data_IF_395340646884
#
_entry.id   IF_395340646884
#
_cell.length_a   1.000
_cell.length_b   1.000
_cell.length_c   1.000
_cell.angle_alpha   90.00
_cell.angle_beta   90.00
_cell.angle_gamma   90.00
#
_symmetry.space_group_name_H-M   'P 1'
#
loop_
_entity.id
_entity.type
_entity.pdbx_description
1 polymer ?
#
# COMPACT_ATOMS: atom_id res chain seq x y z
N UNK A 1 -4.06 11.94 -10.12
CA UNK A 1 -4.61 10.62 -9.56
C UNK A 1 -2.92 9.91 -9.94
N UNK A 2 -2.25 9.13 -9.76
CA UNK A 2 -1.34 8.45 -9.20
C UNK A 2 -1.37 7.32 -10.35
N UNK A 3 -0.56 7.20 -11.23
CA UNK A 3 -0.18 5.64 -12.09
C UNK A 3 -0.61 4.35 -11.06
N UNK A 4 -0.78 3.15 -12.07
CA UNK A 4 -0.84 2.10 -11.89
C UNK A 4 0.54 1.33 -11.18
N UNK A 5 1.67 1.75 -11.76
CA UNK A 5 3.05 1.76 -11.16
C UNK A 5 3.26 2.44 -10.31
N UNK A 6 3.03 3.81 -9.57
CA UNK A 6 3.10 3.63 -8.51
C UNK A 6 2.36 3.70 -7.35
N UNK A 7 0.69 3.33 -8.03
CA UNK A 7 0.64 2.49 -7.43
C UNK A 7 0.55 0.70 -6.89
N UNK A 8 1.27 0.40 -7.42
CA UNK A 8 2.02 -1.22 -7.43
C UNK A 8 3.33 -1.08 -6.63
N UNK A 9 4.62 0.10 -7.07
CA UNK A 9 5.66 0.78 -6.00
C UNK A 9 4.94 0.79 -4.44
N UNK A 10 4.00 1.53 -4.32
CA UNK A 10 3.25 1.57 -3.14
C UNK A 10 2.76 0.76 -2.07
N UNK A 11 2.32 -0.67 -2.54
CA UNK A 11 1.24 -1.23 -1.84
C UNK A 11 2.86 -2.64 -1.87
N UNK A 12 3.82 -2.62 -2.41
CA UNK A 12 4.89 -3.29 -2.48
C UNK A 12 5.70 -2.68 -1.39
N UNK A 13 5.98 -1.38 -0.97
CA UNK A 13 6.87 -0.67 0.46
C UNK A 13 5.68 -0.77 1.39
N UNK A 14 4.53 -1.29 1.16
CA UNK A 14 3.26 -0.89 2.35
C UNK A 14 3.73 -2.43 3.00
N UNK A 15 3.99 -3.57 1.71
CA UNK A 15 4.02 -5.11 2.75
C UNK A 15 5.14 -4.91 3.34
N UNK A 16 6.20 -4.39 2.58
CA UNK A 16 7.73 -4.66 3.02
C UNK A 16 7.72 -4.13 4.24
N UNK A 17 7.25 -3.26 4.81
CA UNK A 17 6.90 -2.64 6.05
C UNK A 17 6.68 -3.27 7.23
N UNK A 18 5.64 -3.58 6.22
CA UNK A 18 4.31 -4.22 7.84
C UNK A 18 5.19 -5.36 8.16
N UNK A 19 5.71 -6.54 7.00
CA UNK A 19 6.80 -7.29 7.27
C UNK A 19 8.07 -7.42 8.45
N UNK A 20 8.78 -6.30 8.15
CA UNK A 20 9.46 -5.47 9.00
C UNK A 20 9.12 -5.68 10.27
N UNK A 21 7.84 -4.82 10.43
CA UNK A 21 7.30 -4.59 11.33
C UNK A 21 7.43 -6.18 12.52
N UNK A 22 7.51 -7.41 11.76
CA UNK A 22 7.20 -8.51 12.58
C UNK A 22 5.69 -8.80 12.71
N UNK A 23 4.98 -8.59 11.57
CA UNK A 23 3.83 -8.83 11.12
C UNK A 23 3.50 -9.34 10.01
N UNK A 24 3.16 -10.91 10.21
CA UNK A 24 3.12 -12.08 8.56
C UNK A 24 1.88 -11.22 7.84
N UNK A 25 2.26 -11.67 6.34
CA UNK A 25 1.33 -10.98 5.46
C UNK A 25 1.70 -11.86 4.34
N UNK A 26 0.85 -12.51 3.72
CA UNK A 26 0.95 -13.32 2.64
C UNK A 26 1.08 -12.42 1.43
N UNK A 27 1.37 -13.44 0.05
CA UNK A 27 0.75 -12.73 -0.90
C UNK A 27 -0.08 -12.53 -1.41
N UNK A 28 -0.99 -13.08 -0.77
CA UNK A 28 -2.55 -12.33 -1.14
C UNK A 28 -3.16 -10.99 -0.55
N UNK A 29 -2.35 -11.03 0.60
CA UNK A 29 -3.10 -9.79 1.67
C UNK A 29 -2.19 -9.02 1.13
N UNK A 30 -0.95 -9.37 0.78
CA UNK A 30 -0.36 -8.30 -0.01
C UNK A 30 -0.76 -7.32 -1.48
N UNK A 31 -1.43 -8.31 -1.72
CA UNK A 31 -1.92 -7.84 -2.75
C UNK A 31 -3.40 -7.51 -2.78
N UNK A 32 -4.40 -7.55 -1.73
CA UNK A 32 -5.50 -6.58 -1.00
C UNK A 32 -4.87 -4.99 -0.90
N UNK A 33 -3.84 -4.91 -0.66
CA UNK A 33 -3.37 -3.25 0.20
C UNK A 33 -4.00 -2.38 -0.56
N UNK A 34 -5.27 -1.38 -0.40
CA UNK A 34 -5.36 -0.17 -1.04
C UNK A 34 -4.41 0.37 -0.77
N UNK A 35 -4.28 1.72 -1.71
CA UNK A 35 -3.28 2.83 -1.87
C UNK A 35 -4.55 4.14 -2.63
N UNK A 36 -4.42 4.76 -1.84
CA UNK A 36 -5.37 5.95 -1.88
C UNK A 36 -4.65 6.97 -1.22
N UNK A 37 -4.57 8.11 -2.46
CA UNK A 37 -4.11 9.25 -2.87
C UNK A 37 -4.80 10.59 -3.01
N UNK A 38 -6.10 10.15 -1.70
CA UNK A 38 -7.04 10.83 -2.37
C UNK A 38 -7.48 11.93 -3.32
N UNK A 39 -7.53 11.64 -4.29
CA UNK A 39 -7.30 12.20 -5.69
C UNK A 39 -5.85 13.24 -5.94
N UNK A 40 -5.45 13.65 -4.84
CA UNK A 40 -4.32 14.93 -4.91
C UNK A 40 -3.21 14.90 -5.60
N UNK A 41 -3.00 13.13 -5.84
CA UNK A 41 -1.27 12.84 -6.75
C UNK A 41 -0.49 13.36 -5.70
N UNK A 42 -0.40 13.59 -4.76
CA UNK A 42 0.62 13.65 -3.60
C UNK A 42 0.57 12.17 -2.49
N UNK A 43 0.40 11.13 -3.12
CA UNK A 43 0.75 9.69 -2.51
C UNK A 43 1.84 9.94 -1.02
N UNK A 44 2.78 10.30 -1.66
CA UNK A 44 4.28 10.26 0.11
C UNK A 44 4.06 11.19 0.65
N UNK A 45 2.77 12.56 0.59
CA UNK A 45 2.71 13.54 2.00
C UNK A 45 0.98 12.94 2.04
N UNK A 46 0.44 13.00 0.89
CA UNK A 46 -1.15 12.91 1.61
C UNK A 46 -1.70 11.75 0.73
N UNK A 47 -1.60 10.47 1.59
CA UNK A 47 -1.75 9.23 1.07
C UNK A 47 -2.00 8.15 2.05
N UNK A 48 -2.85 7.15 1.79
CA UNK A 48 -2.77 6.22 2.76
C UNK A 48 -2.22 4.78 1.98
N UNK A 49 -1.92 3.79 2.45
CA UNK A 49 -1.51 2.53 2.60
C UNK A 49 -2.54 1.60 3.54
N UNK A 50 -3.43 0.79 3.10
CA UNK A 50 -4.18 0.43 4.34
C UNK A 50 -4.89 -1.78 4.02
N UNK A 51 -4.32 -2.13 4.71
CA UNK A 51 -4.58 -3.63 4.65
C UNK A 51 -5.75 -4.48 5.75
N UNK A 52 -6.85 -4.03 5.40
CA UNK A 52 -7.94 -5.08 5.60
C UNK A 52 -7.92 -6.60 5.86
N UNK A 53 -7.55 -6.78 7.01
CA UNK A 53 -7.81 -8.40 7.36
C UNK A 53 -9.61 -8.62 7.81
N UNK A 54 -10.01 -9.11 6.44
CA UNK A 54 -10.41 -10.26 6.74
C UNK A 54 -10.99 -11.33 6.76
#
# INVERSE_FOLDING_TARGET
MITRMEQQNARKRAAAMIRTAGIHVTGQEAAGIEVVDFGLSQLQKEGVQVLTLV
#
